data_IF_876854017391
#
_entry.id   IF_876854017391
#
_cell.length_a   1.000
_cell.length_b   1.000
_cell.length_c   1.000
_cell.angle_alpha   90.00
_cell.angle_beta   90.00
_cell.angle_gamma   90.00
#
_symmetry.space_group_name_H-M   'P 1'
#
loop_
_entity.id
_entity.type
_entity.pdbx_description
1 polymer ?
#
# COMPACT_ATOMS: atom_id res chain seq x y z
N UNK A 1 -35.27 -45.45 -29.99
CA UNK A 1 -36.53 -44.70 -29.98
C UNK A 1 -35.70 -43.75 -28.73
N UNK A 2 -34.90 -42.51 -29.44
CA UNK A 2 -34.76 -41.39 -27.96
C UNK A 2 -35.52 -40.80 -27.18
N UNK A 3 -35.22 -41.48 -25.97
CA UNK A 3 -36.28 -40.67 -24.94
C UNK A 3 -36.09 -39.37 -24.73
N UNK A 4 -37.71 -38.08 -25.33
CA UNK A 4 -37.92 -36.80 -25.20
C UNK A 4 -37.51 -36.25 -24.07
N UNK A 5 -36.56 -35.69 -23.87
CA UNK A 5 -36.58 -34.44 -22.75
C UNK A 5 -37.18 -34.05 -22.24
N UNK A 6 -38.00 -34.38 -21.37
CA UNK A 6 -38.94 -33.23 -20.83
C UNK A 6 -38.72 -31.98 -20.21
N UNK A 7 -38.72 -30.48 -21.08
CA UNK A 7 -38.21 -29.42 -20.60
C UNK A 7 -39.50 -28.78 -19.76
N UNK A 8 -39.59 -29.50 -18.17
CA UNK A 8 -40.58 -28.93 -17.36
C UNK A 8 -39.94 -28.03 -16.53
N UNK A 9 -40.51 -26.18 -16.84
CA UNK A 9 -40.08 -25.26 -16.52
C UNK A 9 -41.07 -25.63 -14.75
N UNK A 10 -39.63 -26.14 -13.82
CA UNK A 10 -40.31 -25.99 -12.40
C UNK A 10 -40.09 -24.54 -11.75
N UNK A 11 -41.49 -24.22 -11.37
CA UNK A 11 -41.63 -22.75 -10.83
C UNK A 11 -40.92 -22.78 -9.57
N UNK A 12 -39.52 -21.99 -9.68
CA UNK A 12 -39.19 -22.03 -8.36
C UNK A 12 -39.55 -20.78 -7.67
N UNK A 13 -39.71 -21.58 -5.98
CA UNK A 13 -41.03 -20.99 -4.97
C UNK A 13 -39.98 -18.93 -5.03
N UNK A 14 -40.81 -18.35 -5.21
CA UNK A 14 -40.80 -16.70 -4.84
C UNK A 14 -39.63 -16.39 -3.57
N UNK A 15 -39.75 -17.80 -2.30
CA UNK A 15 -38.20 -17.10 -1.96
C UNK A 15 -36.99 -16.86 -2.05
N UNK A 16 -36.84 -17.96 -2.97
CA UNK A 16 -35.39 -17.97 -3.67
C UNK A 16 -35.03 -16.87 -4.87
N UNK A 17 -36.19 -16.26 -5.56
CA UNK A 17 -35.80 -14.87 -6.68
C UNK A 17 -35.80 -13.60 -5.47
N UNK A 18 -35.72 -13.78 -4.57
CA UNK A 18 -35.56 -12.48 -3.41
C UNK A 18 -33.76 -12.56 -3.01
N UNK A 19 -33.15 -13.30 -2.97
CA UNK A 19 -31.92 -13.44 -2.53
C UNK A 19 -31.23 -12.80 -3.44
N UNK A 20 -31.59 -13.36 -4.90
CA UNK A 20 -30.47 -12.33 -6.19
C UNK A 20 -30.35 -10.76 -6.31
N UNK A 21 -31.71 -10.16 -5.52
CA UNK A 21 -30.78 -8.79 -5.79
C UNK A 21 -30.37 -8.05 -4.40
N UNK A 22 -29.78 -8.89 -3.01
CA UNK A 22 -29.42 -8.02 -2.51
C UNK A 22 -27.85 -8.09 -2.73
N UNK A 23 -27.11 -8.22 -3.46
CA UNK A 23 -26.19 -7.88 -3.72
C UNK A 23 -26.12 -6.12 -4.79
N UNK A 24 -26.63 -5.21 -4.10
CA UNK A 24 -25.78 -4.01 -5.03
C UNK A 24 -24.28 -4.13 -4.81
N UNK A 25 -23.23 -4.72 -5.67
CA UNK A 25 -22.03 -3.95 -5.80
C UNK A 25 -22.45 -2.90 -6.21
N UNK A 26 -21.97 -1.74 -5.64
CA UNK A 26 -21.91 0.18 -5.60
C UNK A 26 -20.94 -0.05 -7.17
N UNK A 27 -21.50 0.90 -7.93
CA UNK A 27 -20.88 1.16 -9.34
C UNK A 27 -19.74 0.86 -9.10
N UNK A 28 -19.31 -0.63 -10.02
CA UNK A 28 -17.74 -0.61 -10.73
C UNK A 28 -17.16 0.82 -11.20
N UNK A 29 -16.46 0.89 -10.62
CA UNK A 29 -15.13 2.08 -10.64
C UNK A 29 -14.96 1.84 -12.10
N UNK A 30 -15.55 2.25 -12.80
CA UNK A 30 -14.84 2.14 -14.72
C UNK A 30 -14.23 3.18 -14.24
N UNK A 31 -12.68 3.40 -14.27
CA UNK A 31 -11.89 3.98 -14.03
C UNK A 31 -11.49 4.68 -15.90
N UNK A 32 -11.95 6.09 -15.51
CA UNK A 32 -12.24 6.38 -17.05
C UNK A 32 -10.68 5.92 -18.02
N UNK A 33 -11.09 5.93 -19.09
CA UNK A 33 -9.96 5.20 -19.91
C UNK A 33 -8.87 5.92 -20.25
N UNK A 34 -9.19 7.51 -19.84
CA UNK A 34 -7.71 8.50 -19.93
C UNK A 34 -6.97 8.66 -18.75
N UNK A 35 -7.37 8.08 -17.40
CA UNK A 35 -7.12 8.00 -16.33
C UNK A 35 -5.73 7.51 -16.03
N UNK A 36 -4.64 8.66 -15.28
CA UNK A 36 -2.98 7.89 -15.34
C UNK A 36 -3.40 6.47 -14.13
N UNK A 37 -2.83 5.72 -14.89
CA UNK A 37 -2.74 3.82 -13.80
C UNK A 37 -2.10 4.32 -12.41
N UNK A 38 -2.63 4.36 -11.70
CA UNK A 38 -1.97 4.63 -10.60
C UNK A 38 -1.28 3.26 -10.23
N UNK A 39 0.28 3.72 -9.38
CA UNK A 39 1.51 2.95 -9.16
C UNK A 39 0.99 1.88 -8.50
N UNK A 40 0.94 0.19 -9.23
CA UNK A 40 1.10 -0.31 -8.20
C UNK A 40 1.24 -0.49 -6.37
N UNK A 41 2.53 0.19 -6.53
CA UNK A 41 3.27 -0.03 -5.15
C UNK A 41 3.12 0.96 -4.12
N UNK A 42 2.69 2.57 -4.47
CA UNK A 42 2.41 3.27 -3.64
C UNK A 42 1.79 3.14 -2.08
N UNK A 43 1.55 2.33 -2.00
CA UNK A 43 0.86 1.68 -0.09
C UNK A 43 2.58 1.09 -0.20
N UNK A 44 3.36 0.32 -0.88
CA UNK A 44 4.50 0.14 -0.46
C UNK A 44 5.97 1.01 0.03
N UNK A 45 5.91 1.53 -0.94
CA UNK A 45 6.45 3.02 -1.27
C UNK A 45 6.30 3.29 0.56
N UNK A 46 5.24 4.02 1.29
CA UNK A 46 4.36 4.67 1.86
C UNK A 46 5.02 3.86 2.87
N UNK A 47 4.67 3.09 3.31
CA UNK A 47 5.53 1.73 4.23
C UNK A 47 6.97 1.98 4.45
N UNK A 48 7.12 1.89 3.48
CA UNK A 48 8.71 1.91 3.62
C UNK A 48 8.98 3.29 4.37
N UNK A 49 8.72 4.39 3.31
CA UNK A 49 8.93 5.68 3.92
C UNK A 49 8.83 5.66 5.60
N UNK A 50 7.59 5.02 5.95
CA UNK A 50 7.24 5.51 7.37
C UNK A 50 8.07 4.26 8.08
N UNK A 51 8.75 3.20 7.20
CA UNK A 51 9.59 2.27 8.44
C UNK A 51 11.16 3.27 8.39
N UNK A 52 11.16 3.90 7.53
CA UNK A 52 12.77 4.48 7.26
C UNK A 52 12.48 5.82 8.13
N UNK A 53 11.77 6.32 8.11
CA UNK A 53 11.41 7.92 9.23
C UNK A 53 11.61 7.15 10.72
N UNK A 54 10.85 6.06 10.94
CA UNK A 54 10.83 5.77 12.48
C UNK A 54 12.78 4.99 12.60
N UNK A 55 13.24 4.14 11.72
CA UNK A 55 14.04 3.57 11.64
C UNK A 55 15.27 4.88 12.27
N UNK A 56 15.21 5.74 11.33
CA UNK A 56 15.81 6.69 11.49
C UNK A 56 15.92 7.78 13.01
N UNK A 57 14.31 7.40 13.67
CA UNK A 57 14.16 8.26 14.78
C UNK A 57 15.22 7.57 15.90
N UNK A 58 14.58 6.37 15.77
CA UNK A 58 15.70 5.15 16.88
C UNK A 58 16.95 5.46 16.55
N UNK A 59 17.44 5.27 15.48
CA UNK A 59 19.08 5.50 15.57
C UNK A 59 19.13 7.16 16.19
N UNK A 60 18.68 7.98 15.86
CA UNK A 60 19.18 9.60 16.28
C UNK A 60 18.99 9.26 17.97
N UNK A 61 18.26 8.81 18.43
CA UNK A 61 17.82 8.73 19.96
C UNK A 61 18.30 8.00 20.53
N UNK A 62 19.56 6.82 19.95
CA UNK A 62 20.21 6.23 20.64
C UNK A 62 21.71 6.54 20.61
N UNK A 63 21.79 7.60 19.06
CA UNK A 63 23.30 8.02 19.02
C UNK A 63 23.22 9.52 19.86
N UNK A 64 21.90 10.09 20.31
CA UNK A 64 21.95 11.51 21.59
C UNK A 64 22.58 11.08 22.81
N UNK A 65 21.51 9.88 23.38
CA UNK A 65 22.02 9.33 24.53
C UNK A 65 23.64 8.87 24.77
N UNK A 66 24.04 8.44 23.70
CA UNK A 66 25.57 7.29 23.35
C UNK A 66 26.38 8.86 23.82
N UNK A 67 26.24 9.72 22.55
CA UNK A 67 26.94 10.78 22.84
C UNK A 67 26.82 11.65 24.77
N UNK A 68 25.70 11.77 25.00
CA UNK A 68 25.36 12.49 26.04
C UNK A 68 26.09 11.38 27.21
N UNK A 69 26.34 10.46 27.31
CA UNK A 69 27.01 9.63 28.22
C UNK A 69 29.05 9.65 27.83
N UNK A 70 28.88 9.55 26.76
CA UNK A 70 30.51 9.55 26.69
C UNK A 70 31.26 11.26 26.17
N UNK A 71 30.70 11.99 25.31
CA UNK A 71 31.20 13.55 25.20
C UNK A 71 30.01 14.53 26.09
N UNK A 72 29.68 14.49 26.62
CA UNK A 72 28.72 15.21 27.04
C UNK A 72 27.56 15.74 26.49
N UNK A 73 27.37 15.32 25.64
CA UNK A 73 26.23 16.14 24.10
C UNK A 73 26.88 16.33 23.09
N UNK A 74 28.36 16.86 23.31
CA UNK A 74 29.28 17.33 22.18
C UNK A 74 28.52 17.17 20.67
N UNK A 75 28.27 17.72 20.34
CA UNK A 75 27.86 17.26 18.56
C UNK A 75 28.98 18.29 18.06
N UNK A 76 29.84 17.79 17.34
CA UNK A 76 30.89 18.28 16.99
C UNK A 76 30.59 17.97 15.13
N UNK A 77 30.27 19.23 14.78
CA UNK A 77 29.96 19.25 13.29
C UNK A 77 31.68 18.88 12.34
N UNK A 78 32.10 18.07 12.16
CA UNK A 78 32.91 17.41 11.72
C UNK A 78 32.31 18.06 9.97
N UNK A 79 33.07 19.03 9.55
CA UNK A 79 32.62 19.35 8.35
C UNK A 79 33.42 18.00 7.04
N UNK A 80 32.31 17.42 6.75
CA UNK A 80 32.45 16.81 5.27
C UNK A 80 33.07 17.78 4.76
N UNK A 81 34.57 17.63 4.15
CA UNK A 81 35.10 18.39 3.10
C UNK A 81 34.63 17.39 2.09
N UNK A 82 33.84 18.71 0.68
CA UNK A 82 33.14 18.04 -0.41
C UNK A 82 34.33 17.39 -0.84
N UNK A 83 34.55 16.56 -1.23
CA UNK A 83 36.01 15.81 -1.88
C UNK A 83 35.60 16.46 -3.59
N UNK A 84 36.85 17.28 -3.57
CA UNK A 84 36.85 18.09 -4.83
C UNK A 84 37.20 17.17 -6.14
N UNK A 85 35.81 16.10 -7.21
CA UNK A 85 35.47 15.77 -7.95
C UNK A 85 35.48 16.56 -9.04
N UNK A 86 36.16 17.12 -9.35
CA UNK A 86 36.68 18.18 -10.37
C UNK A 86 37.96 17.72 -10.69
N UNK A 87 37.89 16.27 -11.95
CA UNK A 87 38.70 16.39 -12.53
C UNK A 87 38.29 15.82 -14.05
N UNK A 88 38.24 16.25 -14.84
CA UNK A 88 38.48 15.97 -17.16
C UNK A 88 37.05 15.02 -17.34
#
# INVERSE_FOLDING_TARGET
MAQGKLKVKTKVPASVKTKANKVKKGSAIQRRGNAPVRPKKTKLQETQKLKKMISKAVITTIEEELREAAMEGRKTLAKKDASSSQKK
#
